data_IF_080387837784
#
_entry.id   IF_080387837784
#
_cell.length_a   1.000
_cell.length_b   1.000
_cell.length_c   1.000
_cell.angle_alpha   90.00
_cell.angle_beta   90.00
_cell.angle_gamma   90.00
#
_symmetry.space_group_name_H-M   'P 1'
#
loop_
_entity.id
_entity.type
_entity.pdbx_description
1 polymer ?
#
# COMPACT_ATOMS: atom_id res chain seq x y z
N UNK A 1 -32.67 -36.75 -4.55
CA UNK A 1 -31.90 -35.80 -5.40
C UNK A 1 -30.61 -35.96 -4.53
N UNK A 2 -29.40 -35.35 -5.37
CA UNK A 2 -28.01 -35.72 -5.33
C UNK A 2 -27.46 -34.31 -4.92
N UNK A 3 -27.41 -33.55 -4.05
CA UNK A 3 -27.11 -32.66 -2.93
C UNK A 3 -25.82 -32.12 -3.75
N UNK A 4 -25.27 -31.64 -4.23
CA UNK A 4 -23.85 -31.26 -4.31
C UNK A 4 -22.78 -30.56 -3.37
N UNK A 5 -21.70 -31.54 -3.50
CA UNK A 5 -20.46 -31.46 -1.96
C UNK A 5 -20.52 -30.08 -2.07
N UNK A 6 -20.16 -29.16 -2.67
CA UNK A 6 -19.64 -28.03 -3.11
C UNK A 6 -20.98 -26.94 -3.81
N UNK A 7 -21.14 -25.74 -2.98
CA UNK A 7 -22.77 -25.03 -3.19
C UNK A 7 -22.60 -23.52 -2.75
N UNK A 8 -22.58 -22.65 -3.51
CA UNK A 8 -23.08 -21.07 -3.05
C UNK A 8 -24.19 -21.33 -2.59
N UNK A 9 -24.62 -21.44 -1.71
CA UNK A 9 -26.10 -21.01 -0.43
C UNK A 9 -26.27 -19.66 -0.11
N UNK A 10 -27.77 -19.18 0.00
CA UNK A 10 -27.92 -17.68 0.10
C UNK A 10 -27.46 -17.42 1.49
N UNK A 11 -26.97 -18.56 2.56
CA UNK A 11 -27.07 -18.48 3.95
C UNK A 11 -25.30 -17.68 3.82
N UNK A 12 -24.80 -18.58 2.99
CA UNK A 12 -23.23 -18.19 2.65
C UNK A 12 -22.89 -16.80 2.72
N UNK A 13 -23.85 -15.62 2.05
CA UNK A 13 -24.05 -14.30 2.10
C UNK A 13 -24.37 -13.49 2.83
N UNK A 14 -23.24 -12.69 3.63
CA UNK A 14 -23.66 -11.82 4.91
C UNK A 14 -23.38 -10.43 4.31
N UNK A 15 -24.92 -9.45 4.21
CA UNK A 15 -25.21 -8.41 4.03
C UNK A 15 -24.24 -7.62 5.07
N UNK A 16 -23.41 -6.20 4.41
CA UNK A 16 -23.12 -5.43 5.25
C UNK A 16 -24.08 -4.64 6.09
N UNK A 17 -23.56 -4.32 7.48
CA UNK A 17 -24.74 -3.67 8.04
C UNK A 17 -24.29 -1.99 7.76
N UNK A 18 -25.19 -1.63 8.31
CA UNK A 18 -24.99 -0.04 8.20
C UNK A 18 -24.29 0.96 8.70
N UNK A 19 -23.51 0.42 10.09
CA UNK A 19 -22.53 1.09 10.60
C UNK A 19 -21.04 0.49 9.76
N UNK A 20 -20.96 -0.53 9.15
CA UNK A 20 -19.94 -0.75 8.56
C UNK A 20 -19.81 -0.19 7.22
N UNK A 21 -20.35 0.62 6.70
CA UNK A 21 -20.59 1.02 5.24
C UNK A 21 -19.30 2.36 5.41
N UNK A 22 -18.88 2.51 4.39
CA UNK A 22 -18.03 3.89 4.09
C UNK A 22 -18.26 4.96 4.53
N UNK A 23 -18.24 6.07 5.24
CA UNK A 23 -18.82 7.29 4.94
C UNK A 23 -18.54 8.05 3.17
N UNK A 24 -19.75 8.22 3.21
CA UNK A 24 -20.58 8.54 1.73
C UNK A 24 -20.26 10.62 1.11
N UNK A 25 -20.12 10.88 2.40
CA UNK A 25 -19.92 12.22 2.78
C UNK A 25 -18.86 12.96 1.72
N UNK A 26 -18.71 13.92 0.59
CA UNK A 26 -18.07 14.28 -0.13
C UNK A 26 -16.85 14.83 0.68
N UNK A 27 -16.52 15.45 1.89
CA UNK A 27 -15.56 15.99 2.56
C UNK A 27 -14.35 14.66 3.02
N UNK A 28 -14.55 13.64 2.55
CA UNK A 28 -13.69 12.31 3.08
C UNK A 28 -13.14 12.05 1.82
N UNK A 29 -13.48 12.11 0.66
CA UNK A 29 -13.51 12.25 -0.57
C UNK A 29 -13.23 10.60 -1.09
N UNK A 30 -13.28 9.56 0.07
CA UNK A 30 -12.73 8.01 -0.53
C UNK A 30 -13.68 7.43 -1.75
N UNK A 31 -12.16 7.10 -2.34
CA UNK A 31 -12.68 6.36 -3.87
C UNK A 31 -12.72 4.57 -3.81
N UNK A 32 -12.79 3.70 -2.73
CA UNK A 32 -12.53 2.69 -2.51
C UNK A 32 -13.43 1.79 -3.46
N UNK A 33 -13.74 1.29 -3.84
CA UNK A 33 -15.18 0.14 -4.50
C UNK A 33 -15.58 -0.15 -3.43
N UNK A 34 -16.79 -0.31 -2.56
CA UNK A 34 -17.32 -1.09 -1.56
C UNK A 34 -18.18 -1.70 -1.52
N UNK A 35 -17.74 -3.47 -1.56
CA UNK A 35 -18.71 -4.79 -2.06
C UNK A 35 -19.83 -4.64 -1.14
N UNK A 36 -20.62 -5.27 -2.09
CA UNK A 36 -22.23 -5.05 -1.43
C UNK A 36 -22.36 -5.99 -0.14
N UNK A 37 -21.62 -7.25 0.05
CA UNK A 37 -21.62 -7.92 0.96
C UNK A 37 -20.31 -7.52 2.20
N UNK A 38 -21.05 -8.25 3.30
CA UNK A 38 -19.66 -8.21 4.23
C UNK A 38 -18.56 -9.25 4.13
N UNK A 39 -19.05 -10.22 3.59
CA UNK A 39 -18.51 -11.66 3.03
C UNK A 39 -19.25 -12.69 2.35
N UNK A 40 -18.57 -13.41 1.65
CA UNK A 40 -19.43 -14.11 1.13
C UNK A 40 -18.65 -15.46 1.50
N UNK A 41 -19.03 -15.98 1.92
CA UNK A 41 -18.82 -17.88 2.40
C UNK A 41 -18.71 -18.98 1.65
N UNK A 42 -19.62 -18.62 0.29
CA UNK A 42 -19.64 -19.49 -1.04
C UNK A 42 -18.21 -20.35 -1.29
N UNK A 43 -18.63 -21.44 -0.79
CA UNK A 43 -17.72 -22.73 -1.45
C UNK A 43 -16.93 -22.46 -2.91
N UNK A 44 -18.31 -22.27 -3.81
CA UNK A 44 -17.30 -22.03 -5.33
C UNK A 44 -16.87 -20.69 -4.72
N UNK A 45 -17.40 -20.31 -5.19
CA UNK A 45 -17.05 -18.34 -4.60
C UNK A 45 -15.52 -18.07 -4.51
N UNK A 46 -15.16 -18.84 -3.32
CA UNK A 46 -13.95 -18.67 -2.36
C UNK A 46 -12.77 -19.46 -3.39
N UNK A 47 -13.27 -20.60 -4.01
CA UNK A 47 -12.51 -21.36 -4.98
C UNK A 47 -12.36 -20.83 -6.02
N UNK A 48 -13.04 -19.95 -6.49
CA UNK A 48 -12.84 -19.03 -8.01
C UNK A 48 -11.69 -17.94 -7.68
N UNK A 49 -11.30 -17.62 -6.07
CA UNK A 49 -9.98 -16.37 -6.22
C UNK A 49 -8.68 -16.52 -6.93
N UNK A 50 -9.19 -15.79 -8.14
CA UNK A 50 -8.04 -16.35 -8.96
C UNK A 50 -6.52 -15.80 -8.75
N UNK A 51 -6.51 -14.57 -7.81
CA UNK A 51 -4.96 -14.21 -7.39
C UNK A 51 -4.99 -13.89 -6.02
N UNK A 52 -4.42 -14.27 -5.26
CA UNK A 52 -4.07 -14.13 -3.85
C UNK A 52 -5.11 -15.61 -2.92
N UNK A 53 -5.22 -15.30 -1.74
CA UNK A 53 -5.91 -16.21 -0.84
C UNK A 53 -7.24 -15.06 -0.38
N UNK A 54 -7.33 -13.78 -0.66
CA UNK A 54 -8.35 -13.31 -0.43
C UNK A 54 -9.84 -13.01 -1.04
N UNK A 55 -10.94 -13.41 -1.04
CA UNK A 55 -12.08 -12.26 -1.88
C UNK A 55 -12.40 -10.50 -1.83
N UNK A 56 -12.80 -10.32 -2.45
CA UNK A 56 -13.03 -9.05 -2.62
C UNK A 56 -13.64 -8.84 -1.14
N UNK A 57 -14.19 -8.84 -0.23
CA UNK A 57 -14.78 -8.60 0.72
C UNK A 57 -13.85 -8.77 1.88
N UNK A 58 -13.07 -10.14 1.59
CA UNK A 58 -11.81 -9.54 2.44
C UNK A 58 -11.12 -8.52 2.70
N UNK A 59 -10.40 -8.06 1.41
CA UNK A 59 -9.42 -7.25 0.59
C UNK A 59 -10.06 -5.78 1.28
N UNK A 60 -11.26 -5.85 0.69
CA UNK A 60 -11.96 -4.45 1.24
C UNK A 60 -11.87 -4.56 2.74
N UNK A 61 -12.19 -5.24 3.48
CA UNK A 61 -12.24 -5.00 5.22
C UNK A 61 -11.12 -5.06 5.52
N UNK A 62 -9.78 -5.66 4.53
CA UNK A 62 -8.75 -5.30 5.22
C UNK A 62 -7.98 -3.51 5.21
N UNK A 63 -8.21 -3.39 3.75
CA UNK A 63 -8.20 -1.98 3.20
C UNK A 63 -9.00 -1.13 3.97
N UNK A 64 -10.20 -1.22 4.71
CA UNK A 64 -11.04 -0.24 5.50
C UNK A 64 -10.50 0.09 6.59
N UNK A 65 -8.95 -0.29 7.15
CA UNK A 65 -8.89 0.09 8.45
C UNK A 65 -8.52 1.39 7.88
N UNK A 66 -7.88 1.88 6.57
CA UNK A 66 -7.08 3.31 6.52
C UNK A 66 -8.20 4.06 6.91
N UNK A 67 -9.61 4.03 6.08
CA UNK A 67 -10.78 4.77 6.34
C UNK A 67 -10.97 4.63 7.56
N UNK A 68 -11.26 3.70 8.42
CA UNK A 68 -11.88 4.33 9.86
C UNK A 68 -10.64 4.71 10.95
N UNK A 69 -9.27 4.62 10.50
CA UNK A 69 -8.21 5.33 10.59
C UNK A 69 -8.49 6.92 10.44
N UNK A 70 -8.18 6.83 9.81
CA UNK A 70 -8.55 8.69 9.28
C UNK A 70 -9.81 9.06 10.06
N UNK A 71 -11.25 8.37 9.86
CA UNK A 71 -12.50 8.68 11.17
C UNK A 71 -12.04 8.44 11.88
N UNK A 72 -11.17 7.73 12.61
CA UNK A 72 -11.14 7.93 14.47
C UNK A 72 -10.43 9.28 14.28
N UNK A 73 -9.08 9.68 13.77
CA UNK A 73 -8.06 10.53 13.80
C UNK A 73 -8.76 11.70 14.01
N UNK A 74 -9.63 12.32 13.07
CA UNK A 74 -10.35 13.46 12.95
C UNK A 74 -11.31 13.74 14.04
N UNK A 75 -11.13 12.65 14.56
CA UNK A 75 -12.11 13.31 15.67
C UNK A 75 -11.42 13.66 17.53
N UNK A 76 -10.13 13.73 17.25
CA UNK A 76 -8.98 14.14 18.20
C UNK A 76 -8.45 15.33 17.95
N UNK A 77 -8.38 16.15 19.06
CA UNK A 77 -8.13 17.13 19.25
C UNK A 77 -6.87 17.89 18.96
N UNK A 78 -6.34 17.53 18.12
CA UNK A 78 -4.99 17.81 17.66
C UNK A 78 -4.38 19.61 17.95
N UNK A 79 -3.28 19.46 18.56
CA UNK A 79 -2.32 20.30 18.74
C UNK A 79 -2.39 21.23 17.58
N UNK A 80 -2.22 22.67 16.87
CA UNK A 80 -2.02 23.12 15.63
C UNK A 80 -1.01 22.11 14.71
N UNK A 81 0.27 21.96 15.09
CA UNK A 81 1.11 21.65 14.97
C UNK A 81 1.11 20.22 14.27
N UNK A 82 0.40 19.75 14.69
CA UNK A 82 -0.05 18.06 14.91
C UNK A 82 -1.59 17.89 13.96
N UNK A 83 -2.42 18.88 13.16
CA UNK A 83 -3.46 18.80 12.56
C UNK A 83 -3.44 17.70 11.17
N UNK A 84 -2.01 18.04 11.04
CA UNK A 84 -2.06 16.64 9.60
C UNK A 84 -1.40 15.13 9.93
N UNK A 85 -1.82 15.13 11.13
CA UNK A 85 -1.39 13.68 11.44
C UNK A 85 -2.69 12.74 11.13
N UNK A 86 -3.72 13.28 10.63
CA UNK A 86 -4.98 12.14 10.28
C UNK A 86 -4.77 11.73 8.26
N UNK A 87 -3.92 13.00 8.40
CA UNK A 87 -4.10 13.11 6.33
C UNK A 87 -2.76 12.21 6.52
N UNK A 88 -1.77 12.11 7.24
CA UNK A 88 -0.26 11.37 6.99
C UNK A 88 -1.14 9.51 7.00
N UNK A 89 -1.18 9.68 7.91
CA UNK A 89 -1.73 8.33 8.73
C UNK A 89 -2.48 7.71 7.46
N UNK A 90 -3.81 8.49 7.27
CA UNK A 90 -4.49 7.84 5.54
C UNK A 90 -4.03 7.74 4.59
N UNK A 91 -2.93 8.18 4.75
CA UNK A 91 -2.40 8.46 3.07
C UNK A 91 -1.48 7.21 2.65
N UNK A 92 -1.06 6.45 3.85
CA UNK A 92 0.59 5.42 3.41
C UNK A 92 0.29 4.51 2.54
N UNK A 93 -1.04 4.35 2.53
CA UNK A 93 -1.63 3.19 0.91
C UNK A 93 -2.09 4.06 -0.25
N UNK A 94 -1.49 5.64 -0.30
CA UNK A 94 -1.62 5.95 -1.43
C UNK A 94 -0.62 6.20 -2.52
N UNK A 95 -0.82 5.52 -3.75
CA UNK A 95 0.64 5.61 -4.48
C UNK A 95 0.94 6.85 -4.90
N UNK A 96 2.41 6.61 -6.08
CA UNK A 96 2.59 7.93 -6.45
C UNK A 96 1.55 8.21 -8.34
N UNK A 97 1.08 7.50 -8.68
CA UNK A 97 0.07 7.16 -9.90
C UNK A 97 -0.97 7.61 -9.90
N UNK A 98 -1.50 7.33 -8.29
CA UNK A 98 -2.94 7.80 -8.47
C UNK A 98 -3.82 6.19 -7.86
N UNK A 99 -3.09 4.98 -8.07
CA UNK A 99 -3.59 3.82 -7.86
C UNK A 99 -3.97 3.80 -6.88
N UNK A 100 -3.42 3.97 -6.50
CA UNK A 100 -3.29 3.59 -4.38
C UNK A 100 -4.88 3.94 -3.73
N UNK A 101 -4.82 3.71 -2.56
CA UNK A 101 -6.24 4.14 -1.71
C UNK A 101 -6.12 4.96 -0.10
N UNK A 102 -6.88 4.94 0.52
CA UNK A 102 -8.35 5.11 -0.07
C UNK A 102 -8.76 6.10 -0.82
N UNK A 103 -8.08 7.45 -1.42
CA UNK A 103 -8.75 8.57 -2.17
C UNK A 103 -8.17 8.61 -3.28
N UNK A 104 -7.51 7.35 -3.50
CA UNK A 104 -6.49 7.65 -4.97
C UNK A 104 -5.68 8.95 -5.56
N UNK A 105 -5.01 9.40 -4.39
CA UNK A 105 -4.11 10.59 -4.20
C UNK A 105 -2.61 10.86 -5.50
N UNK A 106 -2.52 11.35 -6.25
CA UNK A 106 -1.23 11.52 -6.95
C UNK A 106 0.04 12.48 -6.21
N UNK A 107 0.94 11.40 -6.63
CA UNK A 107 1.90 12.19 -6.13
C UNK A 107 2.10 13.76 -5.50
N UNK A 108 1.53 14.64 -6.78
CA UNK A 108 1.70 16.02 -5.97
C UNK A 108 0.44 16.91 -4.56
N UNK A 109 -0.44 15.75 -4.32
CA UNK A 109 -0.80 15.80 -3.79
C UNK A 109 -0.82 15.33 -2.13
N UNK A 110 0.15 14.32 -2.34
CA UNK A 110 0.45 13.59 -1.24
C UNK A 110 1.43 14.30 -0.25
N UNK A 111 1.32 14.91 0.66
CA UNK A 111 2.84 15.41 2.08
C UNK A 111 4.04 14.43 1.72
N UNK A 112 5.00 14.91 1.93
CA UNK A 112 6.49 14.34 2.04
C UNK A 112 6.49 13.57 2.99
N UNK A 113 5.66 13.82 4.30
CA UNK A 113 5.80 12.30 5.35
C UNK A 113 4.79 11.46 4.99
N UNK A 114 3.80 11.80 4.21
CA UNK A 114 2.62 10.60 4.31
C UNK A 114 3.90 9.10 3.03
N UNK A 115 4.57 10.07 2.05
CA UNK A 115 5.35 9.26 1.59
C UNK A 115 6.85 8.88 1.99
N UNK A 116 7.39 9.42 2.71
CA UNK A 116 8.36 8.54 3.79
C UNK A 116 7.62 7.10 4.39
N UNK A 117 6.25 7.76 5.24
CA UNK A 117 5.57 6.61 6.13
C UNK A 117 5.25 5.34 4.92
N UNK A 118 4.96 5.63 3.55
CA UNK A 118 4.74 4.50 2.98
C UNK A 118 5.94 3.24 2.73
N UNK A 119 7.09 4.06 2.28
CA UNK A 119 8.42 3.63 2.20
C UNK A 119 8.60 2.64 3.74
N UNK A 120 8.65 3.36 4.76
CA UNK A 120 8.63 2.93 6.20
C UNK A 120 7.37 1.54 6.64
N UNK A 121 6.40 1.49 6.20
CA UNK A 121 5.64 1.07 6.42
C UNK A 121 5.85 -0.31 5.57
N UNK A 122 6.06 -0.17 4.43
CA UNK A 122 6.34 -1.28 2.92
C UNK A 122 7.25 -1.85 3.70
N UNK A 123 8.58 -1.55 4.07
CA UNK A 123 10.46 -2.08 4.44
C UNK A 123 10.05 -2.90 5.88
N UNK A 124 9.50 -2.14 6.39
CA UNK A 124 8.71 -3.18 8.00
C UNK A 124 7.65 -4.17 7.62
N UNK A 125 6.77 -4.13 6.53
CA UNK A 125 5.93 -5.50 6.34
C UNK A 125 6.76 -6.66 5.68
N UNK A 126 8.01 -5.97 4.71
CA UNK A 126 9.05 -7.08 4.00
C UNK A 126 9.71 -7.71 4.90
N UNK A 127 10.05 -7.17 5.89
CA UNK A 127 11.25 -7.48 6.97
C UNK A 127 10.74 -8.28 8.42
N UNK A 128 9.74 -7.73 8.66
CA UNK A 128 8.75 -8.51 9.75
C UNK A 128 9.10 -9.83 10.23
N UNK A 129 9.56 -10.25 11.28
CA UNK A 129 9.32 -12.12 11.44
C UNK A 129 8.20 -12.46 12.92
N UNK A 130 7.53 -11.81 12.66
CA UNK A 130 6.44 -11.94 13.80
C UNK A 130 5.04 -12.41 12.58
N UNK A 131 5.34 -12.42 11.63
CA UNK A 131 4.36 -13.18 10.46
C UNK A 131 3.99 -14.74 10.49
N UNK A 132 3.55 -15.07 11.11
CA UNK A 132 3.39 -17.02 11.20
C UNK A 132 3.24 -17.34 9.87
N UNK A 133 3.16 -16.84 8.78
CA UNK A 133 2.23 -17.59 7.78
C UNK A 133 3.13 -16.88 6.33
N UNK A 134 4.23 -15.92 6.70
CA UNK A 134 5.71 -15.55 5.63
C UNK A 134 6.82 -15.06 6.34
N UNK A 135 7.72 -15.70 5.56
CA UNK A 135 8.72 -15.35 6.27
C UNK A 135 9.63 -14.23 5.76
N UNK A 136 10.22 -13.82 6.91
CA UNK A 136 10.61 -12.31 6.53
C UNK A 136 12.05 -12.80 5.16
N UNK A 137 11.81 -11.29 4.89
CA UNK A 137 12.98 -11.25 4.24
C UNK A 137 14.29 -10.45 4.01
N UNK A 138 15.26 -11.11 3.74
CA UNK A 138 16.20 -10.60 3.64
C UNK A 138 16.49 -9.32 3.47
N UNK A 139 17.51 -8.10 4.01
CA UNK A 139 17.57 -6.88 3.82
C UNK A 139 17.90 -6.72 2.31
N UNK A 140 18.49 -7.31 1.39
CA UNK A 140 18.36 -7.06 0.10
C UNK A 140 17.59 -7.36 -0.73
N UNK A 141 16.72 -8.17 -0.51
CA UNK A 141 15.63 -8.53 -0.60
C UNK A 141 14.41 -7.70 -0.57
N UNK A 142 14.10 -7.24 0.77
CA UNK A 142 13.41 -6.08 0.86
C UNK A 142 13.89 -4.55 0.01
N UNK A 143 15.14 -4.41 -0.13
CA UNK A 143 15.46 -3.15 -0.84
C UNK A 143 15.12 -3.34 -2.22
N UNK A 144 15.54 -4.43 -3.13
CA UNK A 144 14.90 -4.60 -4.34
C UNK A 144 13.66 -4.62 -4.97
N UNK A 145 12.65 -5.26 -4.01
CA UNK A 145 11.26 -5.10 -3.79
C UNK A 145 11.13 -3.52 -3.94
N UNK A 146 11.57 -2.90 -3.05
CA UNK A 146 11.37 -1.34 -2.77
C UNK A 146 11.65 -0.32 -3.79
N UNK A 147 13.19 -1.11 -4.73
CA UNK A 147 13.33 -0.21 -6.09
C UNK A 147 12.62 -0.70 -7.09
N UNK A 148 11.88 -2.04 -7.40
CA UNK A 148 10.96 -1.95 -8.16
C UNK A 148 9.50 -1.76 -8.26
N UNK A 149 9.25 -1.16 -6.73
CA UNK A 149 7.88 -0.46 -6.70
C UNK A 149 8.39 1.15 -6.78
N UNK A 150 9.41 1.68 -6.42
CA UNK A 150 9.82 3.23 -6.83
C UNK A 150 9.86 3.25 -8.80
N UNK A 151 10.45 1.95 -9.26
CA UNK A 151 10.27 2.65 -10.71
C UNK A 151 9.02 2.14 -11.51
N UNK A 152 8.22 1.65 -10.81
CA UNK A 152 6.49 1.65 -11.09
C UNK A 152 5.79 2.88 -10.57
N UNK A 153 6.14 3.38 -10.16
CA UNK A 153 5.32 4.77 -9.08
C UNK A 153 4.40 4.28 -8.16
N UNK A 154 4.65 3.28 -7.43
CA UNK A 154 4.62 3.02 -6.16
C UNK A 154 4.52 4.11 -5.07
N UNK A 155 5.90 4.27 -4.69
CA UNK A 155 6.84 4.56 -4.04
C UNK A 155 7.70 5.75 -4.75
N UNK A 156 8.11 6.98 -3.50
CA UNK A 156 8.34 7.85 -4.20
C UNK A 156 10.34 7.83 -4.88
N UNK A 157 10.42 7.54 -5.94
CA UNK A 157 12.05 7.04 -5.73
C UNK A 157 13.26 8.53 -5.44
N UNK A 158 12.35 9.73 -5.02
CA UNK A 158 13.73 10.68 -4.46
C UNK A 158 13.91 10.24 -3.17
N UNK A 159 12.74 10.01 -2.51
CA UNK A 159 12.61 9.63 -1.34
C UNK A 159 13.50 8.47 -0.99
N UNK A 160 12.80 7.40 -1.90
CA UNK A 160 14.00 6.43 -1.84
C UNK A 160 15.14 6.14 -2.05
N UNK A 161 15.42 7.14 -2.81
CA UNK A 161 17.06 7.38 -3.04
C UNK A 161 17.55 7.76 -1.72
N UNK A 162 16.97 8.93 -1.00
CA UNK A 162 17.13 9.40 0.36
C UNK A 162 17.40 8.04 1.53
N UNK A 163 16.17 7.34 1.54
CA UNK A 163 16.35 6.48 2.24
C UNK A 163 17.58 5.19 2.41
N UNK A 164 18.01 5.24 1.37
CA UNK A 164 19.20 4.48 0.66
C UNK A 164 20.47 5.09 1.05
N UNK A 165 20.88 5.96 0.25
CA UNK A 165 21.78 7.40 0.97
C UNK A 165 22.02 7.52 2.41
N UNK A 166 21.00 7.76 3.11
CA UNK A 166 21.06 7.90 4.27
C UNK A 166 21.68 7.26 5.49
N UNK A 167 21.26 5.87 4.78
CA UNK A 167 21.97 4.55 5.55
C UNK A 167 20.79 4.32 6.65
N UNK A 168 19.27 5.02 6.64
CA UNK A 168 18.56 4.49 7.86
C UNK A 168 18.07 3.46 7.85
N UNK A 169 18.11 2.71 6.95
CA UNK A 169 17.30 1.51 6.43
C UNK A 169 18.53 0.46 6.80
N UNK A 170 19.70 0.58 7.05
CA UNK A 170 20.82 -0.11 7.64
C UNK A 170 21.10 0.06 9.19
N UNK A 171 20.39 1.23 9.60
CA UNK A 171 20.25 1.18 11.10
C UNK A 171 19.27 1.05 11.68
N UNK A 172 17.96 0.35 10.97
CA UNK A 172 16.99 -0.20 11.55
C UNK A 172 17.14 -1.44 11.04
N UNK A 173 17.68 -1.80 10.46
CA UNK A 173 17.92 -3.64 10.24
C UNK A 173 18.72 -4.13 11.50
N UNK A 174 19.83 -3.34 11.80
CA UNK A 174 21.25 -3.54 12.97
C UNK A 174 20.38 -3.60 13.83
N UNK A 175 19.38 -2.40 14.53
CA UNK A 175 18.42 -2.25 15.54
C UNK A 175 17.40 -3.61 15.71
N UNK A 176 16.79 -3.85 14.39
CA UNK A 176 15.57 -4.56 14.85
C UNK A 176 15.35 -5.96 13.87
N UNK A 177 15.62 -6.18 13.00
CA UNK A 177 16.05 -7.65 12.27
C UNK A 177 17.14 -8.67 13.13
N UNK A 178 17.11 -10.07 12.73
CA UNK A 178 17.64 -10.98 12.92
C UNK A 178 18.93 -10.81 12.08
N UNK A 179 20.02 -11.34 12.78
CA UNK A 179 21.42 -11.06 12.33
C UNK A 179 21.23 -11.91 10.89
N UNK A 180 20.45 -13.06 10.70
CA UNK A 180 20.65 -13.50 10.02
C UNK A 180 19.92 -13.18 8.34
N UNK A 181 19.12 -11.56 8.40
CA UNK A 181 18.23 -11.64 7.46
C UNK A 181 19.53 -10.15 6.91
N UNK A 182 20.02 -9.78 7.68
CA UNK A 182 21.48 -8.83 7.30
C UNK A 182 22.44 -9.06 6.19
N UNK A 183 22.30 -8.72 4.84
CA UNK A 183 23.05 -9.09 3.78
C UNK A 183 23.64 -7.81 3.32
N UNK A 184 24.50 -8.02 2.40
CA UNK A 184 25.23 -6.59 1.68
C UNK A 184 24.18 -6.32 0.58
N UNK A 185 23.63 -4.80 0.59
CA UNK A 185 23.13 -4.19 -0.39
C UNK A 185 23.97 -3.58 -1.20
N UNK A 186 23.56 -3.66 -2.45
CA UNK A 186 24.55 -2.83 -3.69
C UNK A 186 23.88 -1.48 -3.68
N UNK A 187 23.64 -0.45 -2.79
CA UNK A 187 22.99 0.89 -2.68
C UNK A 187 23.99 1.53 -3.96
N UNK A 188 24.97 1.43 -4.23
CA UNK A 188 25.47 2.53 -5.54
C UNK A 188 24.29 2.05 -6.82
N UNK A 189 24.04 0.72 -6.61
CA UNK A 189 23.76 0.02 -8.26
C UNK A 189 22.06 0.83 -8.66
N UNK A 190 21.13 0.59 -7.54
CA UNK A 190 20.02 1.49 -6.75
C UNK A 190 20.23 2.95 -7.27
N UNK A 191 21.31 3.45 -7.03
CA UNK A 191 21.16 5.14 -6.59
C UNK A 191 21.59 5.81 -8.36
N UNK A 192 22.38 4.86 -9.02
CA UNK A 192 22.85 5.34 -10.25
C UNK A 192 21.07 5.10 -11.43
N UNK A 193 20.42 4.42 -11.14
CA UNK A 193 19.68 4.05 -11.65
C UNK A 193 18.43 4.64 -11.51
N UNK A 194 18.31 5.72 -10.32
CA UNK A 194 17.11 6.87 -9.86
C UNK A 194 17.99 8.13 -10.08
N UNK A 195 18.96 8.12 -10.86
CA UNK A 195 19.80 9.51 -11.11
C UNK A 195 19.86 8.97 -12.74
N UNK A 196 19.84 7.94 -13.06
CA UNK A 196 19.39 7.87 -14.91
C UNK A 196 17.89 8.33 -15.13
N UNK A 197 16.89 7.90 -14.60
CA UNK A 197 15.67 7.96 -14.12
C UNK A 197 15.11 9.64 -14.27
N UNK A 198 15.89 10.33 -13.31
CA UNK A 198 15.48 11.88 -12.95
C UNK A 198 16.01 12.60 -14.75
N UNK A 199 17.42 11.93 -15.11
CA UNK A 199 17.81 13.05 -15.96
C UNK A 199 17.25 12.89 -17.29
N UNK A 200 16.52 11.32 -17.33
CA UNK A 200 15.30 10.52 -18.43
C UNK A 200 13.80 11.94 -18.41
N UNK A 201 13.81 12.01 -17.87
CA UNK A 201 12.28 12.96 -16.82
C UNK A 201 12.40 14.44 -17.12
N UNK A 202 14.20 14.53 -17.15
CA UNK A 202 14.32 16.25 -17.23
C UNK A 202 14.61 16.40 -18.63
N UNK A 203 14.70 15.31 -19.97
CA UNK A 203 15.80 15.59 -20.82
C UNK A 203 14.26 15.93 -21.79
N UNK A 204 12.97 14.36 -21.78
CA UNK A 204 11.44 14.70 -22.17
C UNK A 204 10.60 15.37 -21.91
N UNK A 205 10.05 16.05 -20.73
CA UNK A 205 8.82 15.83 -20.64
C UNK A 205 7.41 15.70 -21.10
N UNK A 206 8.01 15.43 -22.39
CA UNK A 206 6.55 15.24 -23.25
C UNK A 206 6.26 13.55 -23.29
N UNK A 207 7.50 12.79 -22.95
CA UNK A 207 7.11 11.53 -23.20
C UNK A 207 6.53 10.78 -22.28
N UNK A 208 6.56 11.53 -21.22
CA UNK A 208 6.04 11.35 -19.39
C UNK A 208 4.12 11.55 -19.96
N UNK A 209 3.61 12.11 -20.61
CA UNK A 209 2.36 12.28 -20.86
C UNK A 209 1.59 11.28 -22.08
N UNK A 210 2.81 10.95 -23.39
CA UNK A 210 2.82 9.61 -23.64
C UNK A 210 2.44 8.05 -23.39
N UNK A 211 2.87 7.45 -22.37
CA UNK A 211 2.49 6.91 -21.19
C UNK A 211 1.57 6.52 -20.52
N UNK A 212 0.86 7.75 -20.43
CA UNK A 212 -0.54 7.65 -19.43
C UNK A 212 -1.85 7.34 -20.71
N UNK A 213 -1.53 7.92 -21.85
CA UNK A 213 -2.64 7.76 -22.69
C UNK A 213 -2.41 6.55 -23.06
N UNK A 214 -2.20 5.88 -22.93
CA UNK A 214 -1.83 4.11 -24.04
C UNK A 214 -2.42 2.78 -23.30
N UNK A 215 -3.16 3.37 -21.74
CA UNK A 215 -3.71 2.34 -20.67
C UNK A 215 -5.17 2.38 -20.46
N UNK A 216 -5.63 3.06 -21.47
CA UNK A 216 -7.33 3.76 -21.23
C UNK A 216 -7.62 2.79 -22.58
#
# INVERSE_FOLDING_TARGET
>A
MTESVLADKPQHRMERPVHDLMPKDDRWGFRMAEPKLLYNQGELYNLRVGYGTLTEEERFKINQHIVQTEVMLRQLPFPPHLTHVPEIAAGHHEKMDGTGYPKGLHHEQLRPETRMLAIADIFEALTASDRPYKKPKKLSEAIEILNRMSQRGHIDPALFALFLSSGVYRVYAERFLDPSQIDDVPVTTYLAATDGTRLAQRADPAAARTLASSSA
#
